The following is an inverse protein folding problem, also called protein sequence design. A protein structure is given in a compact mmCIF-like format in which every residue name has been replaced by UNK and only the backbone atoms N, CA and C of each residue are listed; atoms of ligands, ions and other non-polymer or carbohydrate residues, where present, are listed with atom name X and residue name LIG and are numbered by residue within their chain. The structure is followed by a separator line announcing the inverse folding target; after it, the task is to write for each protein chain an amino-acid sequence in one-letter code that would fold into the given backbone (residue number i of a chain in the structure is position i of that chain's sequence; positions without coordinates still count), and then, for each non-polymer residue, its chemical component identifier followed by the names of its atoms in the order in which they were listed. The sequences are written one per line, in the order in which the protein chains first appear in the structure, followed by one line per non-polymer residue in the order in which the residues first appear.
data_IF_529892701204
#
_entry.id   IF_529892701204
#
_cell.length_a   1.000
_cell.length_b   1.000
_cell.length_c   1.000
_cell.angle_alpha   90.00
_cell.angle_beta   90.00
_cell.angle_gamma   90.00
#
_symmetry.space_group_name_H-M   'P 1'
#
loop_
_entity.id
_entity.type
_entity.pdbx_description
1 polymer ?
#
# COMPACT_ATOMS: atom_id res chain seq x y z
N UNK A 1 -8.21 9.32 -18.81
CA UNK A 1 -7.54 10.12 -18.07
C UNK A 1 -8.61 11.11 -17.76
N UNK A 2 -8.84 11.48 -16.55
CA UNK A 2 -9.63 12.85 -16.29
C UNK A 2 -8.60 13.85 -17.20
N UNK A 3 -9.39 14.39 -17.93
CA UNK A 3 -8.00 15.47 -18.74
C UNK A 3 -8.23 16.68 -18.00
N UNK A 4 -6.68 16.87 -17.16
CA UNK A 4 -6.01 17.71 -16.67
C UNK A 4 -6.01 18.94 -17.28
N UNK A 5 -6.86 19.61 -18.62
CA UNK A 5 -6.43 20.74 -19.26
C UNK A 5 -5.52 20.79 -20.29
N UNK A 6 -5.42 21.37 -21.26
CA UNK A 6 -4.51 21.71 -22.56
C UNK A 6 -3.06 22.15 -21.39
N UNK A 7 -1.96 21.68 -21.95
CA UNK A 7 -0.84 22.53 -22.12
C UNK A 7 -0.79 23.62 -21.36
N UNK A 8 -1.29 24.57 -22.62
CA UNK A 8 -1.60 26.56 -22.58
C UNK A 8 -1.94 26.24 -20.44
N UNK A 9 -2.94 25.54 -20.43
CA UNK A 9 -3.93 25.21 -19.26
C UNK A 9 -2.91 25.45 -17.97
N UNK A 10 -2.13 24.65 -17.98
CA UNK A 10 -0.96 23.77 -17.04
C UNK A 10 -0.11 24.69 -16.99
N UNK A 11 0.47 25.45 -18.05
CA UNK A 11 1.57 26.33 -17.82
C UNK A 11 1.15 27.80 -17.04
N UNK A 12 -0.24 28.11 -17.17
CA UNK A 12 -1.13 29.21 -16.62
C UNK A 12 -0.77 28.99 -15.40
N UNK A 13 -0.87 27.80 -14.55
CA UNK A 13 -0.76 27.90 -13.31
C UNK A 13 0.04 27.31 -12.30
N UNK A 14 0.26 28.11 -11.35
CA UNK A 14 0.93 28.05 -10.39
C UNK A 14 1.96 27.17 -10.26
N UNK A 15 3.65 27.21 -9.79
CA UNK A 15 3.96 26.23 -9.73
C UNK A 15 3.54 25.26 -8.61
N UNK A 16 3.78 23.63 -8.65
CA UNK A 16 3.06 22.79 -8.01
C UNK A 16 3.79 22.66 -6.18
N UNK A 17 3.21 22.88 -5.83
CA UNK A 17 3.93 22.26 -4.29
C UNK A 17 5.18 21.34 -4.25
N UNK A 18 5.83 20.48 -3.49
CA UNK A 18 6.67 19.31 -3.51
C UNK A 18 5.72 18.43 -4.23
N UNK A 19 6.58 17.28 -4.65
CA UNK A 19 5.81 15.62 -4.56
C UNK A 19 4.66 15.68 -3.49
N UNK A 20 3.92 15.34 -3.96
CA UNK A 20 2.70 14.63 -2.99
C UNK A 20 2.61 13.18 -2.97
N UNK A 21 3.10 12.84 -1.47
CA UNK A 21 2.70 11.27 -1.53
C UNK A 21 1.27 10.70 -0.99
N UNK A 22 1.19 9.67 -1.48
CA UNK A 22 -0.03 8.77 -1.01
C UNK A 22 0.45 7.11 -1.12
N UNK A 23 -0.24 6.94 0.40
CA UNK A 23 0.12 5.66 0.44
C UNK A 23 -1.08 4.42 0.78
N UNK A 24 -1.41 3.68 -0.07
CA UNK A 24 -3.13 2.97 -0.05
C UNK A 24 -2.52 1.41 0.17
N UNK A 25 -3.49 0.32 1.31
CA UNK A 25 -2.82 -0.48 1.33
C UNK A 25 -4.72 -1.05 1.61
N UNK A 26 -4.85 -2.65 1.00
CA UNK A 26 -5.99 -3.32 1.41
C UNK A 26 -6.20 -4.48 2.49
N UNK A 27 -7.56 -4.14 3.26
CA UNK A 27 -7.64 -4.70 4.43
C UNK A 27 -9.15 -6.01 3.83
N UNK A 28 -9.09 -7.24 4.48
CA UNK A 28 -10.10 -7.74 3.99
C UNK A 28 -10.92 -8.14 5.13
N UNK A 29 -12.10 -7.93 5.48
CA UNK A 29 -13.17 -7.76 6.38
C UNK A 29 -14.15 -9.07 5.94
N UNK A 30 -14.61 -9.85 6.91
CA UNK A 30 -15.79 -11.02 6.79
C UNK A 30 -17.59 -10.30 6.32
N UNK A 31 -17.58 -11.10 5.28
CA UNK A 31 -19.38 -10.58 4.95
C UNK A 31 -20.07 -10.97 5.92
N UNK A 32 -21.16 -10.31 6.58
CA UNK A 32 -22.42 -10.75 6.50
C UNK A 32 -23.34 -11.69 6.34
N UNK A 33 -23.18 -11.42 4.99
CA UNK A 33 -24.28 -12.13 4.00
C UNK A 33 -23.42 -13.60 3.58
N UNK A 34 -22.19 -13.49 3.75
CA UNK A 34 -21.70 -14.98 3.18
C UNK A 34 -20.70 -14.83 4.38
N UNK A 35 -20.77 -15.88 5.50
CA UNK A 35 -19.61 -16.07 6.63
C UNK A 35 -18.52 -16.88 6.04
N UNK A 36 -18.59 -17.38 5.27
CA UNK A 36 -16.84 -18.24 4.46
C UNK A 36 -16.18 -16.83 3.56
N UNK A 37 -16.80 -15.52 2.88
CA UNK A 37 -16.06 -14.75 2.54
C UNK A 37 -15.60 -13.60 3.02
N UNK A 38 -14.77 -13.22 2.56
CA UNK A 38 -14.04 -11.65 2.69
C UNK A 38 -14.46 -10.59 1.60
N UNK A 39 -14.71 -9.67 2.34
CA UNK A 39 -14.34 -8.37 1.12
C UNK A 39 -13.18 -7.81 1.27
N UNK A 40 -12.77 -6.93 0.23
CA UNK A 40 -11.68 -5.76 0.31
C UNK A 40 -12.13 -4.52 0.51
N UNK A 41 -11.73 -3.87 1.72
CA UNK A 41 -11.41 -2.73 2.12
C UNK A 41 -10.05 -1.58 1.35
N UNK A 42 -10.24 -0.70 0.64
CA UNK A 42 -8.96 -0.25 0.61
C UNK A 42 -8.99 1.39 1.03
N UNK A 43 -8.21 1.04 2.16
CA UNK A 43 -7.46 2.67 2.52
C UNK A 43 -6.54 3.36 1.99
N UNK A 44 -6.81 4.77 1.86
CA UNK A 44 -5.21 5.75 1.80
C UNK A 44 -5.64 6.57 2.24
N UNK A 45 -4.17 7.03 2.32
CA UNK A 45 -3.71 8.65 2.86
C UNK A 45 -2.56 9.27 2.31
N UNK A 46 -3.06 10.70 2.20
CA UNK A 46 -2.25 11.43 1.32
C UNK A 46 -1.67 12.74 2.05
N UNK A 47 -0.32 12.75 2.05
CA UNK A 47 0.67 13.70 2.50
C UNK A 47 1.38 14.42 2.02
N UNK A 48 0.37 16.35 1.53
CA UNK A 48 0.64 17.02 0.99
C UNK A 48 2.05 17.53 1.65
N UNK A 49 2.93 18.69 1.07
CA UNK A 49 3.58 19.08 1.43
C UNK A 49 3.69 19.80 2.80
N UNK A 50 2.77 20.93 2.26
CA UNK A 50 2.32 22.04 3.22
C UNK A 50 0.92 22.14 3.87
N UNK A 51 0.10 20.96 3.98
CA UNK A 51 -1.35 20.70 4.47
C UNK A 51 -1.22 19.99 4.63
N UNK A 52 -2.08 19.91 6.03
CA UNK A 52 -2.83 18.57 6.77
C UNK A 52 -2.85 17.22 6.03
N UNK A 53 -2.11 15.94 6.66
CA UNK A 53 -2.18 14.39 6.24
C UNK A 53 -4.19 14.55 5.93
N UNK A 54 -4.71 13.84 4.94
CA UNK A 54 -6.08 13.58 5.08
C UNK A 54 -6.20 12.04 4.36
N UNK A 55 -7.28 11.19 5.18
CA UNK A 55 -7.18 9.91 4.93
C UNK A 55 -8.20 9.31 4.30
N UNK A 56 -8.32 8.86 3.44
CA UNK A 56 -9.73 8.22 2.45
C UNK A 56 -10.01 6.80 3.17
N UNK A 57 -11.45 6.11 2.47
CA UNK A 57 -11.39 4.42 2.58
C UNK A 57 -12.77 4.54 2.03
N UNK A 58 -12.64 2.63 1.66
CA UNK A 58 -13.57 2.93 0.52
C UNK A 58 -13.35 1.04 0.59
N UNK A 59 -15.16 0.38 0.43
CA UNK A 59 -15.06 -0.96 -0.47
C UNK A 59 -15.21 -0.76 -1.75
N UNK A 60 -14.14 -1.52 -1.95
CA UNK A 60 -13.58 -2.01 -3.21
C UNK A 60 -14.50 -2.11 -4.75
N UNK A 61 -15.38 -3.50 -3.66
CA UNK A 61 -16.34 -4.11 -4.51
C UNK A 61 -17.82 -3.23 -4.52
N UNK A 62 -17.65 -2.13 -3.57
CA UNK A 62 -19.10 -1.62 -3.45
C UNK A 62 -19.02 -0.11 -4.25
N UNK A 63 -17.62 0.63 -3.83
CA UNK A 63 -18.14 1.45 -4.59
C UNK A 63 -18.33 1.69 -5.90
N UNK A 64 -19.42 2.48 -6.87
CA UNK A 64 -19.41 2.37 -7.66
C UNK A 64 -18.31 3.47 -8.57
N UNK A 65 -17.90 4.83 -8.04
CA UNK A 65 -16.64 5.38 -8.52
C UNK A 65 -15.15 5.63 -7.49
N UNK A 66 -14.78 4.82 -7.50
CA UNK A 66 -13.62 4.93 -6.48
C UNK A 66 -12.52 5.79 -7.30
N UNK A 67 -12.21 5.74 -8.59
CA UNK A 67 -11.01 6.69 -9.22
C UNK A 67 -11.59 7.93 -9.10
N UNK A 68 -12.92 8.25 -8.59
CA UNK A 68 -13.55 9.62 -8.83
C UNK A 68 -13.70 10.33 -7.19
N UNK A 69 -13.88 9.15 -6.51
CA UNK A 69 -13.69 9.72 -5.32
C UNK A 69 -11.86 9.85 -4.68
N UNK A 70 -11.37 9.23 -5.12
CA UNK A 70 -9.85 9.85 -4.75
C UNK A 70 -9.14 10.95 -5.80
N UNK A 71 -10.03 11.21 -7.06
CA UNK A 71 -9.66 12.43 -7.15
C UNK A 71 -9.97 13.16 -6.98
N UNK A 72 -11.85 13.37 -6.46
CA UNK A 72 -11.98 14.57 -5.92
C UNK A 72 -11.19 14.54 -4.15
N UNK A 73 -10.84 13.80 -3.61
CA UNK A 73 -9.83 13.68 -2.04
C UNK A 73 -8.39 14.13 -2.45
N UNK A 74 -7.94 14.11 -3.44
CA UNK A 74 -6.78 15.08 -3.71
C UNK A 74 -6.97 16.05 -4.23
N UNK A 75 -8.27 16.77 -4.95
CA UNK A 75 -8.51 18.29 -5.37
C UNK A 75 -8.85 19.05 -4.54
N UNK A 76 -9.69 18.34 -3.32
CA UNK A 76 -10.23 18.97 -1.82
C UNK A 76 -8.50 19.17 -0.70
N UNK A 77 -7.52 18.63 -1.02
CA UNK A 77 -5.79 19.18 -0.74
C UNK A 77 -5.11 19.71 -1.13
N UNK A 78 -5.82 20.55 -2.65
CA UNK A 78 -4.81 21.26 -3.18
C UNK A 78 -4.45 20.78 -4.62
N UNK A 79 -4.49 19.35 -4.95
CA UNK A 79 -3.80 18.61 -6.26
C UNK A 79 -4.21 19.44 -7.38
N UNK A 80 -2.93 19.93 -8.16
CA UNK A 80 -2.83 20.90 -9.14
C UNK A 80 -2.85 19.72 -10.32
N UNK A 81 -3.60 19.70 -11.05
CA UNK A 81 -3.10 19.44 -12.85
C UNK A 81 -1.96 18.70 -13.13
N UNK A 82 -0.99 19.30 -12.85
CA UNK A 82 0.60 18.83 -12.79
C UNK A 82 1.51 18.74 -11.81
N UNK A 83 0.76 18.24 -10.59
CA UNK A 83 1.10 17.87 -9.29
C UNK A 83 2.00 16.87 -9.29
N UNK A 84 3.23 16.71 -9.18
CA UNK A 84 4.08 15.75 -9.20
C UNK A 84 3.82 14.45 -7.73
N UNK A 85 3.36 13.39 -8.36
CA UNK A 85 2.59 12.44 -6.77
C UNK A 85 3.11 11.17 -6.90
N UNK A 86 3.60 10.30 -6.09
CA UNK A 86 3.84 9.13 -5.62
C UNK A 86 2.91 8.28 -4.96
N UNK A 87 2.65 7.49 -5.39
CA UNK A 87 1.76 6.35 -4.98
C UNK A 87 2.60 4.92 -4.41
N UNK A 88 2.69 4.99 -3.45
CA UNK A 88 2.78 3.52 -1.99
C UNK A 88 1.83 2.84 -2.08
N UNK A 89 1.81 1.12 -2.67
CA UNK A 89 1.39 0.50 -2.73
C UNK A 89 1.77 -1.17 -2.58
N UNK A 90 1.03 -2.09 -2.16
CA UNK A 90 1.38 -3.25 -1.68
C UNK A 90 1.73 -4.20 -2.87
N UNK A 91 1.38 -3.79 -4.06
CA UNK A 91 1.40 -4.72 -5.08
C UNK A 91 0.16 -5.15 -5.60
N UNK A 92 -1.06 -5.23 -5.09
CA UNK A 92 -2.16 -5.72 -5.38
C UNK A 92 -2.71 -5.50 -6.43
N UNK A 93 -3.46 -6.59 -7.73
CA UNK A 93 -3.35 -5.85 -8.66
C UNK A 93 -5.19 -5.04 -8.91
N UNK A 94 -5.52 -5.21 -7.98
CA UNK A 94 -6.69 -4.15 -8.02
C UNK A 94 -6.51 -2.55 -7.70
N UNK A 95 -5.62 -2.45 -7.25
CA UNK A 95 -4.51 -0.68 -6.45
C UNK A 95 -4.37 -0.40 -8.18
N UNK A 96 -3.27 -0.65 -8.57
CA UNK A 96 -2.53 -0.71 -9.85
C UNK A 96 -3.29 -0.09 -11.16
N UNK A 97 -4.63 -0.57 -11.58
CA UNK A 97 -5.39 0.02 -12.44
C UNK A 97 -6.51 1.48 -11.83
N UNK A 98 -6.22 1.92 -10.25
CA UNK A 98 -6.74 3.35 -10.18
C UNK A 98 -5.97 4.36 -9.84
N UNK A 99 -4.30 3.74 -9.67
CA UNK A 99 -3.35 5.08 -9.95
C UNK A 99 -3.16 5.79 -11.38
N UNK A 100 -3.09 4.72 -12.54
CA UNK A 100 -2.27 5.44 -13.68
C UNK A 100 -3.93 6.69 -14.45
N UNK A 101 -4.90 6.46 -13.88
CA UNK A 101 -6.05 7.48 -13.55
C UNK A 101 -6.14 8.50 -12.86
N UNK A 102 -5.08 8.92 -13.08
CA UNK A 102 -5.25 10.34 -11.29
C UNK A 102 -4.33 11.67 -12.06
N UNK A 103 -3.17 11.18 -12.27
CA UNK A 103 -2.10 12.15 -13.06
C UNK A 103 -1.35 11.89 -13.58
N UNK A 104 -0.87 12.27 -15.28
CA UNK A 104 -0.09 11.72 -16.18
C UNK A 104 1.79 11.86 -15.40
N UNK A 105 1.99 12.89 -14.16
CA UNK A 105 2.89 12.81 -13.30
C UNK A 105 2.58 11.86 -12.14
N UNK A 106 1.78 11.13 -12.22
CA UNK A 106 2.20 9.83 -10.84
C UNK A 106 3.59 9.12 -11.12
N UNK A 107 4.05 8.72 -9.99
CA UNK A 107 5.14 7.37 -10.22
C UNK A 107 4.90 6.50 -9.01
N UNK A 108 5.10 5.48 -9.45
CA UNK A 108 4.22 4.36 -8.56
C UNK A 108 5.42 3.58 -8.07
N UNK A 109 5.25 3.21 -7.06
CA UNK A 109 6.32 2.61 -6.29
C UNK A 109 5.85 1.43 -5.19
N UNK A 110 6.68 0.66 -5.84
CA UNK A 110 6.48 -0.94 -4.71
C UNK A 110 6.42 -0.58 -3.03
N UNK A 111 5.59 -0.93 -2.02
CA UNK A 111 6.34 -0.21 -0.47
C UNK A 111 7.46 -1.50 -0.21
N UNK A 112 8.41 -0.79 0.11
CA UNK A 112 9.68 -1.64 0.57
C UNK A 112 8.81 -2.87 1.33
N UNK A 113 8.21 -2.12 2.78
CA UNK A 113 7.81 -2.73 3.59
C UNK A 113 7.20 -4.66 3.39
N UNK A 114 6.30 -4.65 2.50
CA UNK A 114 5.46 -5.54 1.94
C UNK A 114 6.57 -6.44 1.50
N UNK A 115 7.75 -5.94 0.19
CA UNK A 115 8.67 -6.86 0.12
C UNK A 115 9.37 -7.34 1.39
N UNK A 116 9.68 -6.80 2.40
CA UNK A 116 10.73 -7.46 3.78
C UNK A 116 9.75 -8.10 4.68
N UNK A 117 8.18 -8.01 4.40
CA UNK A 117 7.47 -8.94 5.12
C UNK A 117 7.30 -10.06 4.11
N UNK A 118 7.20 -10.40 3.21
CA UNK A 118 7.61 -11.40 2.38
C UNK A 118 8.94 -12.41 2.33
N UNK A 119 10.23 -11.62 2.43
CA UNK A 119 11.51 -12.06 2.92
C UNK A 119 11.82 -12.56 4.33
N UNK A 120 11.29 -11.82 5.12
CA UNK A 120 10.94 -11.95 6.71
C UNK A 120 10.48 -13.66 6.87
N UNK A 121 9.27 -13.95 5.74
CA UNK A 121 8.81 -14.97 5.91
C UNK A 121 9.42 -16.80 5.36
N UNK A 122 9.81 -16.23 4.46
CA UNK A 122 11.34 -16.97 3.82
C UNK A 122 12.28 -17.13 4.67
N UNK A 123 12.96 -15.71 5.52
CA UNK A 123 13.89 -16.26 6.57
C UNK A 123 13.53 -16.99 7.51
N UNK A 124 12.46 -17.32 7.88
CA UNK A 124 11.62 -17.78 9.11
C UNK A 124 11.54 -19.76 8.51
N UNK A 125 11.12 -19.71 7.30
CA UNK A 125 11.43 -20.94 6.98
C UNK A 125 12.59 -21.48 6.85
N UNK A 126 13.80 -20.37 5.94
CA UNK A 126 15.57 -20.52 6.23
C UNK A 126 16.02 -21.50 7.12
N UNK A 127 15.87 -20.46 8.46
CA UNK A 127 15.80 -21.13 9.70
C UNK A 127 15.37 -22.25 10.51
N UNK A 128 14.10 -22.68 9.86
CA UNK A 128 13.51 -23.58 9.87
C UNK A 128 14.59 -25.27 9.32
N UNK A 129 14.99 -24.76 8.23
CA UNK A 129 15.58 -25.78 6.98
C UNK A 129 17.60 -25.54 7.89
N UNK A 130 17.60 -24.87 8.49
CA UNK A 130 18.99 -24.79 9.10
C UNK A 130 18.93 -25.74 10.03
N UNK A 131 17.97 -26.46 11.03
CA UNK A 131 17.51 -26.92 11.89
C UNK A 131 17.79 -28.67 11.46
N UNK A 132 17.12 -28.62 10.18
CA UNK A 132 17.00 -29.84 9.41
C UNK A 132 18.65 -29.75 8.72
N UNK A 133 18.85 -29.51 7.88
CA UNK A 133 19.97 -29.38 7.27
C UNK A 133 21.06 -28.11 7.20
N UNK A 134 22.02 -27.79 8.04
CA UNK A 134 22.61 -26.88 8.19
C UNK A 134 23.47 -26.40 7.03
N UNK A 135 23.95 -27.15 5.74
CA UNK A 135 24.42 -26.72 4.56
C UNK A 135 22.93 -26.17 3.60
N UNK A 136 22.14 -26.39 3.45
CA UNK A 136 20.95 -26.27 2.91
C UNK A 136 20.19 -25.03 3.37
N UNK A 137 20.08 -24.61 4.31
CA UNK A 137 19.58 -23.35 5.07
C UNK A 137 20.78 -22.82 5.57
N UNK A 138 22.21 -22.92 5.40
CA UNK A 138 23.30 -21.38 5.30
C UNK A 138 22.70 -20.79 4.29
N UNK A 139 22.95 -22.12 2.60
CA UNK A 139 22.91 -21.24 1.53
C UNK A 139 21.51 -20.48 0.73
N UNK A 140 20.58 -20.51 1.85
CA UNK A 140 19.03 -19.97 1.59
C UNK A 140 19.33 -18.68 2.10
N UNK A 141 19.70 -18.81 3.52
CA UNK A 141 20.18 -17.19 3.88
C UNK A 141 20.99 -16.47 3.30
N UNK A 142 22.24 -17.07 3.02
CA UNK A 142 23.25 -15.95 1.78
C UNK A 142 21.94 -15.69 0.70
N UNK A 143 21.72 -16.44 0.09
CA UNK A 143 20.75 -16.19 -0.80
C UNK A 143 20.14 -15.15 -0.52
N UNK A 144 18.60 -15.34 0.00
CA UNK A 144 17.83 -14.55 0.55
C UNK A 144 18.15 -13.01 1.25
N UNK A 145 19.99 -13.15 1.49
CA UNK A 145 20.40 -11.85 2.06
C UNK A 145 20.80 -10.94 0.99
N UNK A 146 21.21 -11.68 0.02
CA UNK A 146 21.55 -11.20 -1.93
C UNK A 146 20.66 -10.68 -2.40
N UNK A 147 18.93 -11.01 -2.61
CA UNK A 147 17.65 -10.89 -2.98
C UNK A 147 17.40 -9.69 -2.29
N UNK A 148 17.63 -9.35 -0.94
CA UNK A 148 16.98 -8.45 -0.11
C UNK A 148 17.67 -7.40 -0.64
N UNK A 149 19.23 -7.21 -0.73
CA UNK A 149 20.40 -6.23 -0.98
C UNK A 149 19.81 -5.69 -2.52
N UNK A 150 19.71 -6.67 -3.50
CA UNK A 150 19.58 -6.31 -4.95
C UNK A 150 18.40 -5.40 -4.65
N UNK A 151 17.13 -5.97 -4.18
CA UNK A 151 15.68 -5.48 -4.27
C UNK A 151 15.80 -3.77 -3.76
N UNK A 152 16.97 -3.77 -2.63
CA UNK A 152 16.94 -2.53 -2.07
C UNK A 152 17.75 -1.42 -2.50
N UNK A 153 18.68 -1.81 -3.75
CA UNK A 153 19.15 -1.09 -4.61
C UNK A 153 18.25 -0.92 -5.66
N UNK A 154 16.99 -1.38 -5.59
CA UNK A 154 16.36 -1.08 -7.26
C UNK A 154 16.78 -2.10 -8.37
N UNK A 155 17.50 -3.25 -8.16
CA UNK A 155 17.89 -4.34 -9.00
C UNK A 155 16.97 -5.73 -9.17
N UNK A 156 15.64 -5.55 -9.73
CA UNK A 156 14.94 -6.76 -9.73
C UNK A 156 15.03 -7.28 -10.36
N UNK A 157 15.56 -7.22 -11.67
CA UNK A 157 16.13 -8.42 -12.34
C UNK A 157 17.09 -9.52 -11.75
N UNK A 158 18.03 -8.87 -10.92
CA UNK A 158 19.68 -9.73 -10.70
C UNK A 158 18.78 -10.43 -9.26
N UNK A 159 17.32 -9.60 -8.52
CA UNK A 159 16.88 -10.61 -7.48
C UNK A 159 15.92 -11.35 -8.24
N UNK A 160 15.46 -11.58 -9.32
CA UNK A 160 14.47 -12.59 -9.80
C UNK A 160 15.16 -13.91 -10.78
N UNK A 161 16.80 -13.57 -10.56
CA UNK A 161 17.36 -14.80 -11.03
C UNK A 161 18.23 -15.54 -9.85
N UNK A 162 17.89 -14.97 -9.18
CA UNK A 162 18.56 -15.21 -7.73
C UNK A 162 17.21 -16.00 -7.06
N UNK A 163 15.96 -15.65 -7.23
CA UNK A 163 14.72 -16.02 -6.41
C UNK A 163 15.06 -17.68 -7.46
N UNK A 164 14.73 -17.61 -8.89
CA UNK A 164 15.02 -18.82 -9.97
C UNK A 164 16.14 -19.86 -9.14
N UNK A 165 17.07 -19.33 -8.89
CA UNK A 165 18.48 -20.11 -8.78
C UNK A 165 18.19 -20.85 -7.16
N UNK A 166 17.22 -20.49 -6.05
CA UNK A 166 16.12 -20.64 -4.95
C UNK A 166 15.32 -21.23 -5.03
N UNK A 167 14.46 -21.54 -6.61
CA UNK A 167 13.51 -22.31 -6.80
C UNK A 167 14.30 -23.85 -7.26
N UNK A 168 15.59 -23.63 -7.83
CA UNK A 168 16.38 -24.85 -8.63
C UNK A 168 16.80 -25.40 -7.55
N UNK A 169 17.36 -25.10 -6.46
CA UNK A 169 18.36 -25.64 -5.26
C UNK A 169 17.01 -25.89 -4.33
N UNK A 170 15.81 -25.76 -3.99
CA UNK A 170 14.92 -26.36 -3.54
C UNK A 170 14.39 -27.46 -4.32
N UNK A 171 14.20 -27.78 -5.74
CA UNK A 171 13.61 -28.37 -6.37
C UNK A 171 14.15 -29.58 -6.70
N UNK A 172 15.91 -29.79 -6.50
CA UNK A 172 16.63 -30.70 -6.38
C UNK A 172 16.49 -31.18 -4.49
N UNK A 173 16.55 -30.07 -3.73
CA UNK A 173 16.60 -30.20 -2.64
C UNK A 173 14.98 -31.47 -2.54
N UNK A 174 13.97 -31.25 -2.69
CA UNK A 174 12.82 -32.25 -2.58
C UNK A 174 12.57 -33.23 -3.47
N UNK A 175 13.82 -33.55 -4.07
CA UNK A 175 13.55 -34.63 -5.20
C UNK A 175 14.44 -35.89 -4.43
N UNK A 176 15.22 -35.20 -3.73
CA UNK A 176 16.48 -36.21 -2.83
C UNK A 176 15.47 -37.24 -1.46
N UNK A 177 15.16 -38.45 -2.12
CA UNK A 177 14.09 -38.40 -0.59
C UNK A 177 14.31 -38.80 0.49
N UNK A 178 15.94 -38.40 1.19
CA UNK A 178 16.05 -38.62 2.39
C UNK A 178 15.71 -37.52 2.74
N UNK A 179 16.00 -36.13 2.16
CA UNK A 179 15.58 -34.42 2.64
C UNK A 179 14.15 -33.94 3.02
N UNK A 180 13.77 -34.40 1.43
CA UNK A 180 11.86 -34.66 2.71
C UNK A 180 11.31 -35.35 3.76
N UNK A 181 12.26 -35.56 3.84
CA UNK A 181 12.01 -36.90 5.52
C UNK A 181 12.06 -35.48 6.15
N UNK A 182 12.81 -34.88 6.23
CA UNK A 182 14.63 -34.27 6.93
C UNK A 182 13.30 -32.66 8.10
N UNK A 183 12.25 -32.26 6.75
CA UNK A 183 11.86 -30.57 6.70
C UNK A 183 10.22 -31.29 6.54
N UNK A 184 9.82 -31.00 7.29
CA UNK A 184 8.29 -30.74 7.04
C UNK A 184 7.18 -29.92 6.63
N UNK A 185 8.42 -28.56 6.79
CA UNK A 185 7.78 -27.42 6.19
C UNK A 185 8.18 -27.34 4.98
N UNK A 186 8.42 -28.18 3.80
CA UNK A 186 9.16 -28.12 2.74
C UNK A 186 8.55 -27.50 1.85
N UNK A 187 7.12 -28.08 1.66
CA UNK A 187 6.40 -28.09 0.53
C UNK A 187 5.85 -26.20 0.74
N UNK A 188 5.70 -25.85 1.81
CA UNK A 188 5.11 -24.29 2.17
C UNK A 188 6.45 -23.62 1.99
N UNK A 189 7.54 -23.55 2.54
CA UNK A 189 8.67 -23.39 1.81
C UNK A 189 9.03 -22.97 0.10
N UNK A 190 8.96 -23.78 -0.91
CA UNK A 190 8.75 -24.18 -2.05
C UNK A 190 7.26 -23.02 -2.46
N UNK A 191 6.34 -23.05 -1.56
CA UNK A 191 5.02 -22.09 -2.25
C UNK A 191 5.40 -21.01 -2.35
N UNK A 192 5.74 -20.78 -0.99
CA UNK A 192 6.09 -19.16 -0.47
C UNK A 192 7.64 -18.40 -1.39
N UNK A 193 8.13 -19.35 -1.80
CA UNK A 193 9.43 -19.04 -2.85
C UNK A 193 8.98 -18.80 -4.19
N UNK A 194 8.00 -19.69 -4.85
CA UNK A 194 6.68 -19.43 -6.12
C UNK A 194 6.04 -18.18 -5.83
N UNK A 195 5.06 -18.35 -4.65
CA UNK A 195 4.93 -16.81 -4.41
C UNK A 195 5.65 -15.32 -4.45
N UNK A 196 6.52 -15.47 -4.18
CA UNK A 196 7.82 -14.19 -3.68
C UNK A 196 8.38 -14.48 -5.27
N UNK A 197 8.59 -15.01 -6.00
CA UNK A 197 8.95 -14.50 -7.58
C UNK A 197 7.54 -14.23 -8.19
N UNK A 198 6.73 -14.65 -8.28
CA UNK A 198 5.38 -14.29 -8.65
C UNK A 198 5.46 -12.99 -8.27
N UNK A 199 5.40 -12.41 -7.05
CA UNK A 199 5.01 -10.87 -6.69
C UNK A 199 6.45 -10.36 -7.43
N UNK A 200 7.45 -10.27 -7.67
CA UNK A 200 7.92 -9.41 -7.58
C UNK A 200 8.37 -9.47 -9.03
N UNK A 201 8.68 -10.39 -9.97
CA UNK A 201 8.18 -10.55 -11.35
C UNK A 201 7.05 -9.23 -11.87
N UNK A 202 5.77 -9.43 -11.08
CA UNK A 202 4.60 -8.90 -11.56
C UNK A 202 4.71 -7.29 -11.19
N UNK A 203 5.94 -7.33 -9.88
CA UNK A 203 5.86 -5.43 -9.26
C UNK A 203 7.65 -5.19 -10.26
N UNK A 204 8.46 -5.58 -10.49
CA UNK A 204 9.24 -5.62 -10.88
C UNK A 204 9.92 -3.90 -11.06
N UNK A 205 9.12 -3.22 -12.23
CA UNK A 205 9.10 -1.86 -12.54
C UNK A 205 8.61 -1.14 -11.72
N UNK A 206 8.25 -1.25 -10.34
CA UNK A 206 7.58 -0.46 -9.25
C UNK A 206 8.73 -0.81 -8.16
N UNK A 207 9.70 -1.42 -8.46
CA UNK A 207 10.97 -1.44 -7.75
C UNK A 207 11.77 -0.45 -7.69
N UNK A 208 12.15 0.54 -7.13
CA UNK A 208 13.15 1.73 -7.37
C UNK A 208 14.54 1.49 -5.87
N UNK A 209 15.36 2.57 -6.48
CA UNK A 209 16.29 2.74 -5.23
C UNK A 209 16.18 2.85 -4.15
N UNK A 210 15.53 1.91 -2.93
CA UNK A 210 14.96 2.28 -2.14
C UNK A 210 16.60 2.74 -0.80
N UNK A 211 17.50 2.57 -1.37
CA UNK A 211 18.82 2.97 -0.53
C UNK A 211 19.06 4.07 -1.23
N UNK A 212 19.10 5.11 -1.85
CA UNK A 212 19.36 6.20 -2.16
C UNK A 212 18.07 7.03 -1.83
N UNK A 213 16.82 6.82 -1.79
CA UNK A 213 15.99 7.57 -1.14
C UNK A 213 15.74 7.60 0.40
N UNK A 214 16.32 6.69 0.56
CA UNK A 214 16.22 6.92 2.49
C UNK A 214 17.80 7.63 2.51
N UNK A 215 18.84 7.65 1.68
CA UNK A 215 19.60 8.53 2.42
C UNK A 215 19.11 9.52 2.18
N UNK A 216 18.73 10.46 0.91
CA UNK A 216 17.95 11.65 0.73
C UNK A 216 16.96 12.08 1.75
N UNK A 217 16.59 10.89 2.62
CA UNK A 217 15.00 11.39 3.72
C UNK A 217 13.91 10.94 2.60
N UNK A 218 13.78 10.60 1.79
CA UNK A 218 12.19 9.97 0.85
C UNK A 218 11.58 9.12 1.37
N UNK A 219 10.30 9.06 1.23
CA UNK A 219 9.48 7.95 1.53
C UNK A 219 9.86 6.35 1.22
N UNK A 220 9.87 5.57 1.75
CA UNK A 220 10.13 3.95 1.30
C UNK A 220 8.86 3.51 1.71
N UNK A 221 8.10 3.13 2.80
CA UNK A 221 7.23 2.99 2.70
C UNK A 221 5.79 3.10 2.99
N UNK A 222 4.67 2.46 3.53
CA UNK A 222 3.15 3.52 3.68
C UNK A 222 2.61 3.34 4.84
N UNK A 223 4.19 3.02 5.73
CA UNK A 223 4.19 3.04 7.24
C UNK A 223 3.52 4.67 7.79
N UNK A 224 3.42 5.42 7.21
CA UNK A 224 2.57 6.70 7.93
C UNK A 224 0.96 6.35 7.23
N UNK A 225 0.86 5.24 6.95
CA UNK A 225 -0.32 5.07 6.56
C UNK A 225 -0.70 4.02 7.55
N UNK A 226 -0.32 2.92 7.91
CA UNK A 226 -0.20 1.57 8.57
C UNK A 226 -1.05 2.34 9.94
N UNK A 227 -0.67 3.25 10.65
CA UNK A 227 -1.21 4.02 11.71
C UNK A 227 -2.76 4.28 11.49
N UNK A 228 -2.65 4.90 10.46
CA UNK A 228 -4.11 5.50 10.37
C UNK A 228 -5.19 4.48 9.80
N UNK A 229 -4.41 3.37 9.25
CA UNK A 229 -5.28 2.25 8.29
C UNK A 229 -6.06 1.23 9.88
N UNK A 230 -4.91 1.04 10.37
CA UNK A 230 -5.32 0.73 12.45
C UNK A 230 -6.26 1.58 12.96
N UNK A 231 -6.20 2.95 13.00
CA UNK A 231 -6.87 3.86 13.69
C UNK A 231 -8.70 3.54 12.67
N UNK A 232 -8.54 3.60 11.71
CA UNK A 232 -9.94 3.70 10.14
C UNK A 232 -11.14 1.76 10.49
N UNK A 233 -9.53 1.10 10.63
CA UNK A 233 -9.83 -0.43 10.72
C UNK A 233 -9.94 -1.07 12.09
N UNK A 234 -8.43 -0.97 13.03
CA UNK A 234 -8.58 -2.21 13.63
C UNK A 234 -9.47 -2.73 15.03
N UNK A 235 -10.28 -1.45 15.35
CA UNK A 235 -10.87 -0.95 16.23
C UNK A 235 -11.95 -1.98 16.13
N UNK A 236 -12.67 -2.03 14.82
CA UNK A 236 -14.08 -2.73 14.23
C UNK A 236 -13.92 -3.82 13.49
N UNK A 237 -12.77 -4.50 12.83
CA UNK A 237 -12.68 -4.85 12.03
C UNK A 237 -11.63 -6.03 11.96
N UNK A 238 -10.54 -5.58 12.92
CA UNK A 238 -9.36 -6.64 12.86
C UNK A 238 -8.97 -7.63 13.87
N UNK A 239 -8.89 -6.84 14.88
CA UNK A 239 -8.00 -7.35 16.36
C UNK A 239 -8.52 -7.63 18.17
N UNK A 240 -9.96 -7.10 18.46
CA UNK A 240 -10.32 -7.01 19.19
C UNK A 240 -11.79 -7.56 19.14
N UNK A 241 -12.51 -6.86 18.50
CA UNK A 241 -13.94 -7.27 17.90
C UNK A 241 -14.15 -7.50 16.25
N UNK A 242 -13.61 -8.57 15.70
CA UNK A 242 -13.79 -8.98 14.63
C UNK A 242 -15.46 -9.16 14.24
N UNK A 243 -15.97 -7.99 13.81
CA UNK A 243 -17.12 -7.91 13.24
C UNK A 243 -17.82 -8.63 12.03
N UNK A 244 -18.56 -8.77 12.17
CA UNK A 244 -18.97 -8.97 10.37
C UNK A 244 -19.86 -7.87 9.99
N UNK A 245 -19.85 -7.41 8.58
CA UNK A 245 -20.29 -6.17 8.15
C UNK A 245 -21.06 -6.40 6.73
N UNK A 246 -22.28 -6.34 6.48
CA UNK A 246 -22.51 -5.32 5.07
C UNK A 246 -21.33 -4.99 4.37
N UNK A 247 -21.37 -5.11 3.59
CA UNK A 247 -20.42 -3.98 2.08
C UNK A 247 -20.80 -2.53 2.47
N UNK A 248 -21.76 -2.24 2.18
CA UNK A 248 -23.07 -0.86 2.17
C UNK A 248 -22.69 -0.51 3.99
N UNK A 249 -22.88 -1.53 4.40
CA UNK A 249 -22.54 -0.92 6.55
C UNK A 249 -20.54 -0.30 6.28
N UNK A 250 -20.12 -1.53 6.00
CA UNK A 250 -18.53 -0.95 6.05
C UNK A 250 -18.17 0.10 5.49
N UNK A 251 -18.47 0.40 3.98
CA UNK A 251 -18.47 1.60 2.91
C UNK A 251 -19.14 2.56 4.10
N UNK A 252 -20.00 3.04 4.33
CA UNK A 252 -20.53 4.09 5.06
C UNK A 252 -20.30 4.53 6.60
N UNK A 253 -19.40 3.25 7.46
CA UNK A 253 -18.76 3.41 8.52
C UNK A 253 -17.73 4.23 7.97
N UNK A 254 -16.53 3.64 7.02
CA UNK A 254 -15.47 4.78 6.53
C UNK A 254 -15.17 5.64 5.77
N UNK A 255 -16.44 5.99 5.41
CA UNK A 255 -17.25 7.44 4.96
C UNK A 255 -17.03 8.31 5.87
N UNK A 256 -17.54 8.03 7.17
CA UNK A 256 -17.98 9.01 8.10
C UNK A 256 -16.75 8.97 9.06
N UNK A 257 -16.21 7.53 9.20
CA UNK A 257 -14.25 7.59 9.91
C UNK A 257 -13.67 8.48 9.41
N UNK A 258 -13.48 8.40 7.90
CA UNK A 258 -12.30 9.27 7.36
C UNK A 258 -12.74 10.88 7.63
N UNK A 259 -13.75 11.40 6.99
CA UNK A 259 -14.85 12.65 7.57
C UNK A 259 -14.02 13.04 9.06
N UNK A 260 -14.34 12.53 9.84
CA UNK A 260 -13.79 12.68 11.82
C UNK A 260 -12.85 12.41 11.37
N UNK A 261 -11.70 11.76 11.12
CA UNK A 261 -10.16 11.80 11.21
C UNK A 261 -9.33 12.98 10.42
N UNK A 262 -9.94 13.59 9.52
CA UNK A 262 -9.75 14.88 8.19
C UNK A 262 -10.15 15.84 9.14
N UNK A 263 -10.73 15.69 10.04
CA UNK A 263 -11.52 17.21 10.68
C UNK A 263 -13.17 17.94 10.12
N UNK A 264 -13.21 17.21 8.34
CA UNK A 264 -13.89 17.44 7.87
C UNK A 264 -15.52 17.63 7.94
N UNK A 265 -15.73 16.30 8.90
CA UNK A 265 -17.21 16.03 9.35
C UNK A 265 -18.21 17.54 9.51
N UNK A 266 -17.70 18.37 10.28
CA UNK A 266 -18.68 19.64 10.70
C UNK A 266 -18.84 20.01 9.22
N UNK A 267 -17.91 20.39 8.54
CA UNK A 267 -18.79 21.29 7.07
C UNK A 267 -19.83 20.63 6.20
N UNK A 268 -19.25 19.05 6.34
CA UNK A 268 -20.22 18.28 6.27
C UNK A 268 -21.58 18.40 6.41
N UNK A 269 -21.85 18.03 8.03
CA UNK A 269 -23.11 18.30 8.71
C UNK A 269 -23.54 19.46 8.62
N UNK A 270 -22.89 20.40 8.13
CA UNK A 270 -23.38 22.09 8.17
C UNK A 270 -24.31 22.17 6.48
N UNK A 271 -23.86 21.54 5.69
CA UNK A 271 -24.93 21.68 4.86
C UNK A 271 -25.86 21.47 4.74
N UNK A 272 -26.22 20.48 5.68
CA UNK A 272 -27.58 19.71 6.01
C UNK A 272 -28.03 20.30 6.82
N UNK A 273 -27.41 20.90 8.06
CA UNK A 273 -27.92 21.60 9.07
C UNK A 273 -26.75 23.12 9.24
N UNK A 274 -27.54 24.03 8.78
CA UNK A 274 -26.59 25.15 8.84
C UNK A 274 -26.06 26.17 10.17
N UNK A 275 -27.11 25.77 10.87
CA UNK A 275 -26.95 26.31 12.40
C UNK A 275 -26.07 25.48 13.23
N UNK A 276 -25.44 23.97 12.69
CA UNK A 276 -25.02 23.32 13.89
C UNK A 276 -23.38 23.91 14.06
N UNK A 277 -23.35 24.36 14.97
CA UNK A 277 -21.62 24.94 15.92
C UNK A 277 -21.20 25.70 14.64
N UNK A 278 -21.64 27.11 14.49
CA UNK A 278 -21.02 27.62 13.35
C UNK A 278 -19.74 28.10 13.30
N UNK A 279 -18.89 28.39 11.98
CA UNK A 279 -17.67 28.28 12.19
C UNK A 279 -17.54 30.29 12.94
N UNK A 280 -16.09 29.89 13.41
CA UNK A 280 -15.48 31.66 13.83
C UNK A 280 -15.10 31.85 12.42
N UNK A 281 -15.52 33.23 12.36
CA UNK A 281 -14.89 33.93 11.05
C UNK A 281 -13.66 34.53 12.04
N UNK A 282 -12.53 33.66 11.29
CA UNK A 282 -11.19 34.56 11.64
C UNK A 282 -11.33 35.77 10.84
N UNK A 283 -11.64 36.51 10.87
CA UNK A 283 -10.97 37.83 10.54
C UNK A 283 -9.61 38.24 10.39
N UNK A 284 -8.98 37.50 9.24
CA UNK A 284 -7.87 38.27 9.21
C UNK A 284 -7.40 39.62 9.12
N UNK A 285 -6.82 40.04 10.77
CA UNK A 285 -6.65 40.98 10.97
C UNK A 285 -5.27 41.06 10.23
N UNK A 286 -5.46 41.50 8.88
CA UNK A 286 -3.96 42.53 7.90
C UNK A 286 -3.69 43.60 9.07
N UNK A 287 -2.70 43.10 9.53
CA UNK A 287 -1.82 44.40 10.44
C UNK A 287 -1.03 45.59 9.21
N UNK A 288 -1.70 46.55 9.83
CA UNK A 288 -0.83 47.99 9.22
C UNK A 288 0.34 48.10 9.15
#
# INVERSE_FOLDING_TARGET
MYDSGSIVYRESLPRPERTMIIGMDGGYIRDWNNKKNVFEVIIGKTVPPEKKAKCFGFVGTYDKKPKRRIYEHLKSQGMLPHQKMEFFCDGAQNLRNMQIYLNAESVQILDWFHITMRITILNQFALGLLKADEKKGQLLLKILKSIKWNLWHGKAEDALDLIEDLEIELDEYQNNTPAKKKYENLKKLVFHVNDFYTYINNNGKYIVNYSERYRYGETITTSFVESTVNYVIAKRFNKKQSMQWTKRGAHLLLQVRTQVLNEDWESVFRKIYPKFRPAEIKENKVAA
#
